data_IF_826021104492
#
_entry.id   IF_826021104492
#
_cell.length_a   1.000
_cell.length_b   1.000
_cell.length_c   1.000
_cell.angle_alpha   90.00
_cell.angle_beta   90.00
_cell.angle_gamma   90.00
#
_symmetry.space_group_name_H-M   'P 1'
#
loop_
_entity.id
_entity.type
_entity.pdbx_description
1 polymer ?
#
# COMPACT_ATOMS: atom_id res chain seq x y z
N UNK A 1 3.97 27.15 -6.98
CA UNK A 1 2.72 27.99 -6.85
C UNK A 1 2.10 28.70 -5.84
N UNK A 2 1.75 27.71 -4.69
CA UNK A 2 1.49 27.46 -3.32
C UNK A 2 1.98 26.43 -2.49
N UNK A 3 1.95 26.54 -1.15
CA UNK A 3 2.65 25.23 -0.54
C UNK A 3 1.35 24.96 0.01
N UNK A 4 1.24 23.28 0.90
CA UNK A 4 0.24 23.24 1.86
C UNK A 4 0.47 22.73 2.54
N UNK A 5 -0.04 23.37 4.18
CA UNK A 5 0.36 23.25 5.46
C UNK A 5 -0.26 22.66 5.85
N UNK A 6 0.18 21.06 6.31
CA UNK A 6 -0.85 19.66 6.62
C UNK A 6 -2.02 18.95 5.99
N UNK A 7 -2.41 18.27 5.47
CA UNK A 7 -3.60 17.42 4.84
C UNK A 7 -4.76 16.96 5.50
N UNK A 8 -5.84 17.89 5.37
CA UNK A 8 -7.41 17.42 6.01
C UNK A 8 -7.00 17.54 7.50
N UNK A 9 -6.36 18.21 8.15
CA UNK A 9 -6.04 17.95 9.42
C UNK A 9 -7.30 18.23 10.08
N UNK A 10 -8.48 19.11 10.17
CA UNK A 10 -9.42 19.14 10.09
C UNK A 10 -10.41 18.39 10.20
N UNK A 11 -9.99 17.30 9.56
CA UNK A 11 -11.23 15.70 9.84
C UNK A 11 -10.89 15.12 10.67
N UNK A 12 -9.37 15.06 11.55
CA UNK A 12 -9.21 14.09 12.83
C UNK A 12 -8.43 14.96 14.03
N UNK A 13 -7.96 16.45 13.82
CA UNK A 13 -7.56 17.39 14.50
C UNK A 13 -7.68 18.29 14.65
N UNK A 14 -7.05 19.42 16.21
CA UNK A 14 -7.64 20.35 16.48
C UNK A 14 -6.63 21.16 17.01
N UNK A 15 -5.28 20.91 17.00
CA UNK A 15 -4.45 21.46 17.49
C UNK A 15 -3.47 22.58 16.15
N UNK A 16 -4.22 24.05 17.16
CA UNK A 16 -3.59 24.73 16.19
C UNK A 16 -2.37 25.49 16.33
N UNK A 17 -1.54 24.91 17.78
CA UNK A 17 -0.50 25.20 17.88
C UNK A 17 0.94 24.58 17.00
N UNK A 18 -0.26 23.23 17.09
CA UNK A 18 1.07 22.53 15.48
C UNK A 18 0.87 22.81 14.36
N UNK A 19 -0.11 23.40 14.08
CA UNK A 19 -0.39 24.17 12.46
C UNK A 19 0.02 25.25 12.46
N UNK A 20 0.35 25.81 13.15
CA UNK A 20 1.00 27.63 13.15
C UNK A 20 2.66 26.91 13.25
N UNK A 21 2.85 26.05 13.83
CA UNK A 21 4.41 25.33 14.17
C UNK A 21 5.24 24.61 12.85
N UNK A 22 4.32 24.17 11.93
CA UNK A 22 4.31 23.60 10.66
C UNK A 22 4.44 24.67 9.79
N UNK A 23 3.52 25.73 10.04
CA UNK A 23 3.74 26.92 8.77
C UNK A 23 5.28 27.87 9.11
N UNK A 24 5.40 28.25 10.43
CA UNK A 24 6.12 28.60 11.10
C UNK A 24 8.04 28.18 10.42
N UNK A 25 8.03 26.38 10.11
CA UNK A 25 8.58 26.06 9.91
C UNK A 25 9.10 25.92 8.72
N UNK A 26 8.08 26.34 8.02
CA UNK A 26 7.87 26.36 6.44
C UNK A 26 8.58 27.27 6.00
N UNK A 27 8.30 28.65 6.69
CA UNK A 27 9.24 30.01 6.43
C UNK A 27 10.30 29.80 6.75
N UNK A 28 10.47 29.33 7.82
CA UNK A 28 12.02 29.53 8.37
C UNK A 28 13.46 28.85 7.37
N UNK A 29 12.52 27.82 6.59
CA UNK A 29 13.24 27.17 5.70
C UNK A 29 13.43 27.62 4.40
N UNK A 30 13.07 28.70 3.98
CA UNK A 30 12.95 29.93 3.13
C UNK A 30 11.70 29.42 1.93
N UNK A 31 10.75 28.92 2.63
CA UNK A 31 9.54 28.88 1.71
C UNK A 31 9.02 30.14 1.75
N UNK A 32 8.44 30.81 0.20
CA UNK A 32 8.43 32.47 0.20
C UNK A 32 7.29 32.34 -0.72
N UNK A 33 6.80 31.75 -1.35
CA UNK A 33 5.43 31.24 -1.63
C UNK A 33 4.09 30.97 -0.70
N UNK A 34 3.01 31.40 -1.16
CA UNK A 34 1.66 31.54 -0.17
C UNK A 34 1.91 30.15 0.20
N UNK A 35 1.26 30.10 1.63
CA UNK A 35 0.56 28.65 2.17
C UNK A 35 -0.90 28.92 1.85
N UNK A 36 -1.28 27.40 2.33
CA UNK A 36 -2.64 27.39 2.19
C UNK A 36 -2.83 25.88 3.07
N UNK A 37 -4.27 26.05 3.80
CA UNK A 37 -4.76 24.49 4.16
C UNK A 37 -5.80 23.64 3.36
N UNK A 38 -5.93 22.78 3.10
CA UNK A 38 -6.62 22.40 2.32
C UNK A 38 -7.55 21.28 3.29
N UNK A 39 -8.96 21.24 3.72
CA UNK A 39 -9.70 20.75 4.39
C UNK A 39 -11.50 19.77 3.67
N UNK A 40 -12.01 19.13 4.41
CA UNK A 40 -13.68 19.36 3.70
C UNK A 40 -14.25 20.03 4.03
N UNK A 41 -15.39 20.68 3.71
CA UNK A 41 -16.23 21.86 3.89
C UNK A 41 -17.39 21.92 4.67
N UNK A 42 -17.09 20.72 5.15
CA UNK A 42 -18.28 21.13 6.48
C UNK A 42 -17.36 22.14 7.54
N UNK A 43 -18.14 22.60 8.75
CA UNK A 43 -17.61 23.63 9.42
C UNK A 43 -16.80 23.53 10.52
N UNK A 44 -16.79 22.08 11.06
CA UNK A 44 -15.81 21.89 12.06
C UNK A 44 -14.38 21.15 11.58
N UNK A 45 -14.53 20.53 10.27
CA UNK A 45 -13.06 20.59 9.48
C UNK A 45 -12.49 22.14 9.30
N UNK A 46 -13.47 22.57 8.32
CA UNK A 46 -13.07 24.10 8.31
C UNK A 46 -12.18 24.76 10.11
N UNK A 47 -13.28 24.86 10.53
CA UNK A 47 -12.71 25.55 12.13
C UNK A 47 -11.93 24.79 12.77
N UNK A 48 -11.61 23.44 12.49
CA UNK A 48 -10.54 22.57 13.09
C UNK A 48 -9.25 23.13 12.23
N UNK A 49 -9.03 22.61 11.38
CA UNK A 49 -8.34 22.51 10.00
C UNK A 49 -7.39 23.52 9.34
N UNK A 50 -8.23 24.70 9.43
CA UNK A 50 -7.37 25.88 8.79
C UNK A 50 -6.72 27.17 9.50
N UNK A 51 -5.82 27.91 9.42
CA UNK A 51 -5.32 29.19 9.72
C UNK A 51 -5.64 30.11 9.11
N UNK A 52 -6.87 30.20 8.99
CA UNK A 52 -7.72 31.69 8.65
C UNK A 52 -7.37 33.08 9.45
N UNK A 53 -7.38 33.09 10.62
CA UNK A 53 -6.83 34.12 11.67
C UNK A 53 -5.14 34.60 11.17
N UNK A 54 -4.50 33.38 10.45
CA UNK A 54 -2.90 34.00 10.49
C UNK A 54 -3.05 34.45 9.09
N UNK A 55 -4.28 34.54 8.52
CA UNK A 55 -3.85 35.06 6.68
C UNK A 55 -3.37 34.01 5.53
N UNK A 56 -3.40 33.05 6.34
CA UNK A 56 -2.96 31.62 5.46
C UNK A 56 -3.94 31.33 4.71
N UNK A 57 -4.53 31.06 3.49
CA UNK A 57 -4.92 30.90 2.22
C UNK A 57 -5.89 29.71 2.49
N UNK A 58 -6.97 29.37 2.69
CA UNK A 58 -7.92 28.22 2.84
C UNK A 58 -8.76 27.58 1.50
N UNK A 59 -8.36 26.42 1.26
CA UNK A 59 -9.17 25.75 0.01
C UNK A 59 -9.88 24.33 0.84
N UNK A 60 -10.96 23.78 -0.21
CA UNK A 60 -11.68 22.80 0.02
C UNK A 60 -11.08 21.27 -0.54
N UNK A 61 -11.58 20.41 -0.25
CA UNK A 61 -10.98 19.07 -0.84
C UNK A 61 -12.84 18.52 -1.13
N UNK A 62 -12.89 18.20 -2.10
CA UNK A 62 -14.24 17.56 -2.69
C UNK A 62 -14.67 16.87 -3.95
N UNK A 63 -15.10 15.54 -3.97
CA UNK A 63 -15.38 15.03 -4.99
C UNK A 63 -16.83 15.57 -6.17
N UNK A 64 -17.83 16.20 -5.52
CA UNK A 64 -18.78 16.11 -5.93
C UNK A 64 -19.42 17.19 -5.28
N UNK A 65 -20.98 17.52 -5.37
CA UNK A 65 -21.79 18.70 -5.51
C UNK A 65 -21.03 20.10 -5.26
N UNK A 66 -20.37 20.58 -6.02
CA UNK A 66 -18.83 21.71 -6.18
C UNK A 66 -19.85 23.08 -5.76
N UNK A 67 -21.36 23.88 -6.70
CA UNK A 67 -21.97 24.24 -5.43
C UNK A 67 -22.06 24.12 -4.15
N UNK A 68 -22.78 23.45 -3.64
CA UNK A 68 -22.78 23.16 -1.74
C UNK A 68 -21.50 23.66 -1.10
N UNK A 69 -20.46 22.91 -1.51
CA UNK A 69 -19.26 23.06 -0.84
C UNK A 69 -18.67 24.23 -1.42
N UNK A 70 -18.83 25.08 -2.62
CA UNK A 70 -18.08 26.41 -2.58
C UNK A 70 -18.78 27.07 -1.31
N UNK A 71 -20.15 26.92 -1.49
CA UNK A 71 -21.21 28.16 -1.21
C UNK A 71 -20.88 27.47 0.74
N UNK A 72 -20.55 26.56 0.79
CA UNK A 72 -19.61 26.85 2.67
C UNK A 72 -18.19 27.08 2.53
N UNK A 73 -17.40 26.83 1.63
CA UNK A 73 -16.37 27.81 1.97
C UNK A 73 -16.67 28.97 1.86
N UNK A 74 -17.61 29.51 0.95
CA UNK A 74 -17.32 31.26 0.62
C UNK A 74 -18.18 31.38 1.49
N UNK A 75 -19.10 31.01 2.92
CA UNK A 75 -19.74 31.41 4.07
C UNK A 75 -18.80 31.15 5.52
N UNK A 76 -17.98 30.47 5.47
CA UNK A 76 -16.99 30.53 6.04
C UNK A 76 -16.14 31.37 6.29
N UNK A 77 -15.14 31.52 4.55
CA UNK A 77 -14.41 32.78 4.99
C UNK A 77 -15.01 34.25 4.84
N UNK A 78 -16.41 34.76 4.72
CA UNK A 78 -16.80 36.00 5.36
C UNK A 78 -17.30 35.95 6.22
N UNK A 79 -17.51 34.78 7.11
CA UNK A 79 -17.38 34.99 8.85
C UNK A 79 -16.39 35.72 9.18
N UNK A 80 -15.14 34.93 8.19
CA UNK A 80 -13.43 35.88 9.11
C UNK A 80 -13.07 36.85 8.14
N UNK A 81 -14.58 37.44 7.51
CA UNK A 81 -13.94 38.70 6.80
C UNK A 81 -13.25 38.45 5.85
N UNK A 82 -13.20 37.71 5.02
CA UNK A 82 -11.97 37.66 4.00
C UNK A 82 -13.42 37.30 2.53
N UNK A 83 -12.04 37.71 1.35
CA UNK A 83 -12.93 37.42 0.07
C UNK A 83 -11.85 37.19 -1.14
N UNK A 84 -11.32 36.01 -0.48
CA UNK A 84 -10.53 35.24 -1.38
C UNK A 84 -10.89 34.50 -2.25
N UNK A 85 -10.48 33.70 -3.34
CA UNK A 85 -10.76 32.69 -4.25
C UNK A 85 -11.30 31.91 -3.52
N UNK A 86 -12.55 30.75 -4.56
CA UNK A 86 -12.76 29.82 -4.46
C UNK A 86 -12.13 28.82 -5.07
N UNK A 87 -11.37 27.98 -3.99
CA UNK A 87 -10.81 26.72 -4.85
C UNK A 87 -10.89 25.45 -3.78
N UNK A 88 -10.97 24.71 -4.97
CA UNK A 88 -11.04 23.09 -4.34
C UNK A 88 -9.22 22.07 -4.86
N UNK A 89 -8.70 21.92 -3.90
CA UNK A 89 -7.35 21.11 -4.06
C UNK A 89 -7.17 19.38 -4.02
N UNK A 90 -8.50 18.78 -3.76
CA UNK A 90 -8.26 18.00 -4.36
C UNK A 90 -9.67 17.75 -4.94
N UNK A 91 -9.96 17.71 -5.98
CA UNK A 91 -11.20 17.66 -6.75
C UNK A 91 -11.17 16.05 -7.54
N UNK A 92 -12.34 15.23 -6.26
CA UNK A 92 -11.90 13.69 -6.38
C UNK A 92 -12.46 13.19 -7.61
N UNK A 93 -11.80 12.61 -8.52
CA UNK A 93 -11.94 12.14 -9.80
C UNK A 93 -12.40 10.72 -9.57
N UNK A 94 -11.94 9.95 -8.51
CA UNK A 94 -12.28 8.64 -8.35
C UNK A 94 -12.04 8.30 -6.92
N UNK A 95 -11.21 6.96 -6.40
CA UNK A 95 -10.81 6.47 -5.29
C UNK A 95 -10.20 5.39 -5.25
N UNK A 96 -8.91 5.72 -4.27
CA UNK A 96 -8.70 4.12 -4.35
C UNK A 96 -9.07 2.89 -3.97
N UNK A 97 -8.84 1.41 -3.91
CA UNK A 97 -9.30 0.51 -4.07
C UNK A 97 -8.79 -0.65 -2.73
N UNK A 98 -9.43 -1.30 -2.28
CA UNK A 98 -8.43 -2.32 -1.01
C UNK A 98 -8.81 -3.72 -1.37
N UNK A 99 -8.11 -4.73 -0.68
CA UNK A 99 -7.66 -6.04 -0.60
C UNK A 99 -8.88 -6.69 -0.38
N UNK A 100 -9.72 -7.54 -1.11
CA UNK A 100 -11.00 -8.06 -0.60
C UNK A 100 -12.41 -7.27 -1.15
N UNK A 101 -12.17 -6.02 -1.48
CA UNK A 101 -13.81 -5.16 -2.00
C UNK A 101 -13.22 -5.09 -3.79
N UNK A 102 -14.48 -4.46 -3.95
CA UNK A 102 -14.90 -4.41 -5.90
C UNK A 102 -13.78 -3.12 -5.74
N UNK A 103 -13.47 -2.87 -6.75
CA UNK A 103 -12.78 -1.51 -7.50
C UNK A 103 -13.87 -0.41 -7.57
N UNK A 104 -13.64 0.69 -6.87
CA UNK A 104 -14.27 1.63 -7.48
C UNK A 104 -14.08 2.03 -8.48
N UNK A 105 -15.08 2.97 -9.23
CA UNK A 105 -15.30 3.23 -9.88
C UNK A 105 -16.36 4.36 -10.62
N UNK A 106 -16.27 5.84 -11.32
CA UNK A 106 -17.00 6.76 -11.22
C UNK A 106 -17.80 6.78 -12.88
N UNK A 107 -18.72 7.07 -13.30
CA UNK A 107 -18.97 7.62 -14.21
C UNK A 107 -18.02 8.85 -14.88
N UNK A 108 -18.01 8.30 -16.34
CA UNK A 108 -17.22 9.54 -17.19
C UNK A 108 -17.75 10.87 -17.16
N UNK A 109 -18.98 10.83 -17.26
CA UNK A 109 -19.80 11.93 -17.39
C UNK A 109 -20.63 12.53 -16.47
N UNK A 110 -20.51 11.63 -15.02
CA UNK A 110 -21.15 12.40 -13.94
C UNK A 110 -19.79 12.98 -13.32
N UNK A 111 -19.02 12.76 -13.77
CA UNK A 111 -17.75 13.44 -13.22
C UNK A 111 -17.65 14.90 -13.82
N UNK A 112 -17.71 14.49 -15.16
CA UNK A 112 -17.82 15.83 -16.23
C UNK A 112 -18.29 16.65 -16.04
N UNK A 113 -19.57 16.63 -15.37
CA UNK A 113 -20.52 17.68 -14.84
C UNK A 113 -20.19 18.53 -13.90
N UNK A 114 -19.83 17.54 -13.05
CA UNK A 114 -19.15 18.41 -11.67
C UNK A 114 -18.12 19.03 -11.75
N UNK A 115 -17.01 18.63 -13.14
CA UNK A 115 -16.01 19.39 -13.15
C UNK A 115 -16.37 20.58 -13.74
N UNK A 116 -17.58 20.67 -15.03
CA UNK A 116 -17.92 21.69 -15.62
C UNK A 116 -18.37 23.01 -14.25
N UNK A 117 -19.21 22.40 -13.28
CA UNK A 117 -19.77 22.74 -12.78
C UNK A 117 -18.73 23.97 -11.52
N UNK A 118 -17.85 23.18 -11.32
CA UNK A 118 -16.83 23.32 -10.39
C UNK A 118 -15.90 24.54 -11.16
N UNK A 119 -15.29 24.71 -12.44
CA UNK A 119 -14.39 25.65 -13.24
C UNK A 119 -15.91 26.50 -13.53
N UNK A 120 -16.88 26.66 -13.51
CA UNK A 120 -17.66 27.95 -13.43
C UNK A 120 -17.53 29.12 -12.21
N UNK A 121 -17.62 27.97 -11.00
CA UNK A 121 -17.72 28.71 -9.64
C UNK A 121 -16.30 29.03 -8.95
N UNK A 122 -15.04 28.43 -9.24
CA UNK A 122 -13.67 28.88 -9.48
C UNK A 122 -12.56 28.02 -9.71
N UNK A 123 -11.66 27.68 -8.96
CA UNK A 123 -10.36 26.64 -9.14
C UNK A 123 -10.27 25.62 -8.69
N UNK A 124 -9.95 24.58 -9.23
CA UNK A 124 -9.93 23.29 -9.03
C UNK A 124 -8.37 22.88 -9.13
N UNK A 125 -8.06 21.09 -8.71
CA UNK A 125 -6.67 20.45 -9.09
C UNK A 125 -7.40 19.13 -9.07
N UNK A 126 -7.22 18.43 -10.17
CA UNK A 126 -7.77 17.23 -9.86
C UNK A 126 -7.33 16.17 -8.94
N UNK A 127 -7.74 15.80 -8.27
CA UNK A 127 -7.06 14.11 -7.61
C UNK A 127 -7.81 12.55 -7.82
N UNK A 128 -6.78 12.71 -8.22
CA UNK A 128 -5.98 12.57 -9.45
C UNK A 128 -5.60 12.36 -10.98
N UNK A 129 -5.18 13.24 -11.33
CA UNK A 129 -5.12 13.18 -13.00
C UNK A 129 -4.56 12.44 -13.88
N UNK A 130 -3.76 11.31 -12.94
CA UNK A 130 -3.16 10.04 -13.42
C UNK A 130 -2.87 9.45 -12.23
N UNK A 131 -3.27 8.17 -12.65
CA UNK A 131 -2.88 7.29 -11.34
C UNK A 131 -1.69 6.98 -10.70
N UNK A 132 -1.33 6.22 -9.88
CA UNK A 132 0.13 6.16 -9.66
C UNK A 132 0.13 4.61 -8.82
N UNK A 133 1.25 3.82 -8.79
CA UNK A 133 1.83 2.45 -8.05
C UNK A 133 2.02 2.72 -6.98
N UNK A 134 1.58 2.13 -5.79
CA UNK A 134 2.42 1.79 -4.36
C UNK A 134 3.06 0.74 -4.31
N UNK A 135 4.58 1.13 -5.41
CA UNK A 135 5.22 0.51 -5.12
C UNK A 135 5.83 -0.09 -4.03
N UNK A 136 6.63 -1.51 -4.21
CA UNK A 136 7.08 -2.33 -2.42
C UNK A 136 5.84 -2.16 -1.93
N UNK A 137 6.05 -2.02 -0.17
CA UNK A 137 5.07 -2.01 0.54
C UNK A 137 4.68 -0.78 1.02
N UNK A 138 4.75 0.42 0.61
CA UNK A 138 4.56 2.02 0.92
C UNK A 138 2.80 1.59 0.67
N UNK A 139 1.77 0.64 0.46
CA UNK A 139 0.89 0.72 0.20
C UNK A 139 -0.05 1.27 2.06
N UNK A 140 -1.03 2.34 2.15
CA UNK A 140 -1.12 2.62 3.50
C UNK A 140 -2.62 1.64 3.71
N UNK A 141 -3.29 2.07 4.07
CA UNK A 141 -4.82 1.43 4.83
C UNK A 141 -5.62 2.32 5.77
N UNK A 142 -6.88 2.16 5.48
CA UNK A 142 -8.05 2.67 5.72
C UNK A 142 -8.70 2.51 7.12
N UNK A 143 -8.77 3.28 7.83
CA UNK A 143 -9.30 3.08 9.31
C UNK A 143 -10.43 2.97 8.84
N UNK A 144 -10.78 1.85 10.30
CA UNK A 144 -12.10 1.09 10.72
C UNK A 144 -12.27 0.84 11.93
N UNK A 145 -13.56 0.83 12.62
CA UNK A 145 -13.77 0.71 13.87
C UNK A 145 -13.26 -0.58 14.02
N UNK A 146 -13.57 -1.68 13.59
CA UNK A 146 -13.59 -2.96 14.08
C UNK A 146 -11.60 -3.51 13.28
N UNK A 147 -11.63 -3.63 12.08
CA UNK A 147 -10.80 -3.84 11.02
C UNK A 147 -10.31 -3.08 10.44
N UNK A 148 -9.05 -2.80 10.15
CA UNK A 148 -8.53 -1.79 9.38
C UNK A 148 -8.49 -2.33 7.50
N UNK A 149 -8.33 -1.67 6.56
CA UNK A 149 -8.35 -2.12 5.40
C UNK A 149 -7.32 -1.25 4.30
N UNK A 150 -6.38 -2.67 4.20
CA UNK A 150 -5.19 -2.41 3.59
C UNK A 150 -5.70 -2.10 1.98
N UNK A 151 -4.97 -1.21 1.59
CA UNK A 151 -5.18 -1.01 0.38
C UNK A 151 -4.02 -1.74 -0.82
N UNK A 152 -4.86 -1.77 -1.88
CA UNK A 152 -4.04 -2.58 -3.32
C UNK A 152 -2.78 -1.61 -3.41
N UNK A 153 -1.64 -2.84 -4.15
CA UNK A 153 -0.69 -2.04 -5.25
C UNK A 153 -0.93 -1.10 -6.08
N UNK A 154 -1.61 -1.52 -7.03
CA UNK A 154 -2.04 -0.05 -7.51
C UNK A 154 -3.10 0.92 -7.35
N UNK A 155 -2.39 2.27 -7.25
CA UNK A 155 -3.50 3.24 -7.15
C UNK A 155 -3.78 4.20 -8.29
N UNK A 156 -4.42 3.54 -9.41
CA UNK A 156 -4.85 3.68 -10.36
C UNK A 156 -5.76 4.90 -10.25
N UNK A 157 -6.68 4.72 -9.59
CA UNK A 157 -7.66 5.78 -8.62
C UNK A 157 -8.86 5.57 -9.83
N UNK A 158 -9.32 4.67 -10.19
CA UNK A 158 -10.18 5.24 -11.85
C UNK A 158 -10.02 6.92 -12.30
N UNK A 159 -8.49 7.32 -12.03
CA UNK A 159 -8.29 8.52 -12.45
C UNK A 159 -8.54 8.86 -14.29
N UNK A 160 -8.33 10.17 -14.36
CA UNK A 160 -8.42 10.43 -16.19
C UNK A 160 -7.26 9.92 -16.75
N UNK A 161 -6.40 9.62 -16.37
CA UNK A 161 -5.11 8.88 -17.22
C UNK A 161 -4.81 7.93 -15.87
N UNK A 162 -4.87 6.47 -16.48
CA UNK A 162 -4.37 5.19 -15.80
C UNK A 162 -2.96 5.36 -14.84
N UNK A 163 -2.60 4.42 -14.37
CA UNK A 163 -1.19 4.35 -13.81
C UNK A 163 -0.46 3.69 -15.05
N UNK A 164 -0.14 3.36 -15.82
CA UNK A 164 0.49 3.16 -16.71
C UNK A 164 0.63 4.18 -18.23
N UNK A 165 -0.48 5.50 -18.17
CA UNK A 165 -0.26 6.40 -18.23
C UNK A 165 -0.83 6.40 -20.07
N UNK A 166 -2.58 5.89 -20.04
CA UNK A 166 -3.64 5.46 -21.10
C UNK A 166 -4.66 6.53 -20.30
N UNK A 167 -4.98 7.19 -21.13
CA UNK A 167 -6.16 7.92 -21.15
C UNK A 167 -7.40 7.18 -21.31
N UNK A 168 -8.60 7.99 -20.34
CA UNK A 168 -9.20 6.70 -20.61
C UNK A 168 -11.02 7.91 -21.16
N UNK A 169 -11.85 7.00 -20.86
CA UNK A 169 -13.13 7.78 -21.41
C UNK A 169 -13.78 9.11 -20.60
N UNK A 170 -12.74 9.52 -18.76
CA UNK A 170 -12.91 10.65 -18.33
C UNK A 170 -11.53 11.53 -18.62
N UNK A 171 -10.43 11.11 -19.36
CA UNK A 171 -9.41 11.76 -19.58
C UNK A 171 -10.63 13.00 -21.02
N UNK A 172 -11.18 12.05 -22.01
CA UNK A 172 -12.10 12.99 -22.66
C UNK A 172 -12.99 13.78 -22.53
N UNK A 173 -14.01 13.44 -21.17
CA UNK A 173 -15.49 13.93 -20.95
C UNK A 173 -14.91 14.94 -19.68
N UNK A 174 -13.42 14.61 -19.29
CA UNK A 174 -12.88 16.27 -18.72
C UNK A 174 -12.24 17.38 -19.97
N UNK A 175 -11.76 16.85 -20.49
CA UNK A 175 -11.27 17.90 -21.57
C UNK A 175 -12.52 18.46 -22.16
N UNK A 176 -13.49 18.00 -22.49
CA UNK A 176 -14.29 18.20 -23.50
C UNK A 176 -15.40 19.42 -22.67
N UNK A 177 -15.33 19.42 -21.61
CA UNK A 177 -16.35 20.31 -20.60
C UNK A 177 -15.29 21.49 -20.18
N UNK A 178 -13.83 20.73 -20.06
CA UNK A 178 -13.06 22.20 -19.62
C UNK A 178 -12.73 23.21 -20.99
N UNK A 179 -12.95 22.52 -22.41
CA UNK A 179 -13.13 23.31 -23.04
C UNK A 179 -14.39 24.33 -23.57
N UNK A 180 -15.46 23.67 -22.93
CA UNK A 180 -16.93 24.28 -23.05
C UNK A 180 -17.05 25.59 -22.35
N UNK A 181 -16.06 25.40 -21.56
CA UNK A 181 -16.35 26.54 -20.01
C UNK A 181 -15.54 27.35 -20.42
N UNK A 182 -13.54 27.06 -21.03
CA UNK A 182 -12.89 28.26 -21.74
C UNK A 182 -12.22 27.66 -23.27
N UNK A 183 -13.10 27.92 -24.04
CA UNK A 183 -12.55 27.62 -25.61
C UNK A 183 -11.60 28.18 -26.36
N UNK A 184 -10.50 29.18 -25.23
CA UNK A 184 -9.45 29.58 -25.75
C UNK A 184 -8.30 28.71 -25.85
N UNK A 185 -8.40 27.89 -24.79
CA UNK A 185 -7.46 26.91 -24.54
C UNK A 185 -7.49 25.62 -25.48
N UNK A 186 -6.31 25.80 -25.66
CA UNK A 186 -5.82 24.71 -26.75
C UNK A 186 -6.22 23.22 -26.70
N UNK A 187 -7.15 22.42 -27.04
CA UNK A 187 -6.56 21.04 -26.96
C UNK A 187 -5.42 20.04 -27.31
N UNK A 188 -5.18 19.37 -26.63
CA UNK A 188 -3.70 18.58 -26.83
C UNK A 188 -4.57 17.11 -26.53
N UNK A 189 -3.69 16.70 -28.12
CA UNK A 189 -4.39 15.30 -27.92
C UNK A 189 -3.16 14.42 -26.71
N UNK A 190 -3.99 13.50 -26.17
CA UNK A 190 -2.88 12.84 -25.38
C UNK A 190 -1.72 11.86 -26.06
N UNK A 191 -0.57 11.81 -24.88
CA UNK A 191 0.25 10.66 -25.94
C UNK A 191 0.32 9.16 -24.82
N UNK A 192 -0.39 8.37 -25.97
CA UNK A 192 -0.53 6.84 -25.10
C UNK A 192 0.73 6.61 -25.44
N UNK A 193 0.83 5.56 -24.07
CA UNK A 193 1.96 4.06 -24.25
C UNK A 193 1.23 3.18 -24.33
N UNK A 194 1.88 2.24 -25.21
CA UNK A 194 1.38 1.19 -25.41
C UNK A 194 1.87 -0.32 -24.46
N UNK A 195 1.88 -0.80 -23.81
CA UNK A 195 2.25 -2.04 -23.14
C UNK A 195 2.54 -3.26 -24.17
N UNK A 196 3.55 -4.05 -23.58
CA UNK A 196 4.07 -5.32 -24.34
C UNK A 196 3.93 -6.67 -23.76
N UNK A 197 2.84 -7.27 -24.17
CA UNK A 197 3.44 -9.11 -24.13
C UNK A 197 4.21 -9.82 -24.53
N UNK A 198 5.49 -10.30 -23.42
CA UNK A 198 6.50 -11.21 -23.51
C UNK A 198 5.93 -12.55 -23.42
N UNK A 199 4.92 -12.50 -23.20
CA UNK A 199 4.40 -14.30 -22.88
C UNK A 199 4.84 -15.05 -21.65
N UNK A 200 5.05 -15.64 -21.62
CA UNK A 200 5.29 -16.98 -20.26
C UNK A 200 6.48 -17.30 -20.05
N UNK A 201 7.48 -17.15 -19.02
CA UNK A 201 8.72 -17.53 -18.45
C UNK A 201 9.04 -18.93 -17.64
N UNK A 202 9.35 -19.98 -18.02
CA UNK A 202 9.74 -20.31 -17.40
C UNK A 202 10.62 -20.48 -15.59
N UNK A 203 9.59 -21.36 -14.89
CA UNK A 203 10.87 -21.19 -13.28
C UNK A 203 11.89 -22.30 -13.44
N UNK A 204 13.11 -21.03 -12.71
CA UNK A 204 14.48 -21.76 -12.86
C UNK A 204 14.76 -22.10 -11.70
N UNK A 205 14.47 -21.66 -10.32
CA UNK A 205 14.81 -22.43 -9.06
C UNK A 205 13.74 -22.17 -8.19
N UNK A 206 13.96 -22.41 -6.92
CA UNK A 206 13.15 -22.67 -5.74
C UNK A 206 14.16 -22.07 -4.51
N UNK A 207 13.68 -21.24 -3.35
CA UNK A 207 14.41 -21.15 -2.25
C UNK A 207 13.47 -21.10 -0.72
N UNK A 208 13.40 -21.76 0.33
CA UNK A 208 12.13 -22.07 1.19
C UNK A 208 13.01 -20.76 2.42
N UNK A 209 12.32 -19.83 2.25
CA UNK A 209 12.60 -18.81 3.12
C UNK A 209 12.75 -19.54 4.62
N UNK A 210 12.87 -20.25 5.12
CA UNK A 210 12.60 -20.97 6.76
C UNK A 210 13.90 -21.81 6.19
N UNK A 211 14.31 -21.82 5.17
CA UNK A 211 16.23 -22.67 5.22
C UNK A 211 16.58 -21.46 5.41
N UNK A 212 16.46 -20.02 4.55
CA UNK A 212 17.37 -19.22 3.77
C UNK A 212 17.24 -17.99 4.71
N UNK A 213 16.79 -17.76 5.45
CA UNK A 213 16.19 -16.70 6.19
C UNK A 213 18.02 -15.95 7.12
N UNK A 214 18.86 -16.83 7.86
CA UNK A 214 19.89 -16.64 8.32
C UNK A 214 20.99 -16.14 7.29
N UNK A 215 20.84 -16.82 5.97
CA UNK A 215 21.62 -16.09 4.60
C UNK A 215 21.16 -14.88 4.16
N UNK A 216 20.46 -14.43 3.93
CA UNK A 216 19.45 -12.93 3.57
C UNK A 216 19.18 -12.34 4.50
N UNK A 217 19.43 -12.31 5.35
CA UNK A 217 19.34 -11.04 6.42
C UNK A 217 20.41 -11.28 7.87
N UNK A 218 19.77 -10.23 8.76
CA UNK A 218 20.78 -10.11 9.59
C UNK A 218 19.87 -11.09 10.85
N UNK A 219 20.27 -12.12 11.79
CA UNK A 219 19.71 -12.70 13.33
C UNK A 219 20.47 -11.85 14.11
N UNK A 220 18.36 -11.30 15.06
CA UNK A 220 18.78 -10.63 16.05
C UNK A 220 17.71 -11.21 17.36
N UNK A 221 18.52 -11.63 18.14
CA UNK A 221 18.34 -12.49 18.87
C UNK A 221 17.86 -11.76 20.54
N UNK A 222 16.85 -12.12 20.67
CA UNK A 222 16.00 -11.18 22.30
C UNK A 222 15.39 -11.84 23.15
N UNK A 223 15.00 -11.82 23.97
CA UNK A 223 14.39 -12.47 24.93
C UNK A 223 13.20 -13.08 24.58
N UNK A 224 12.43 -11.80 24.07
CA UNK A 224 11.12 -12.09 23.76
C UNK A 224 10.93 -11.27 22.54
N UNK A 225 9.57 -12.24 21.32
CA UNK A 225 9.30 -11.21 20.20
C UNK A 225 9.05 -9.58 20.47
N UNK A 226 9.89 -8.74 19.32
CA UNK A 226 9.57 -7.16 19.22
C UNK A 226 8.77 -6.58 18.29
N UNK A 227 7.86 -6.20 18.05
CA UNK A 227 7.72 -5.47 16.94
C UNK A 227 8.64 -4.89 16.07
N UNK A 228 7.98 -4.31 14.60
CA UNK A 228 9.00 -4.33 13.28
C UNK A 228 9.87 -2.90 14.22
N UNK A 229 9.43 -2.02 14.53
CA UNK A 229 9.66 -0.53 14.91
C UNK A 229 10.53 -0.47 16.05
N UNK A 230 10.59 -1.81 16.98
CA UNK A 230 11.62 -1.65 18.10
C UNK A 230 12.99 -2.51 17.55
N UNK A 231 13.28 -3.02 16.08
CA UNK A 231 13.95 -3.58 15.32
C UNK A 231 14.41 -2.89 14.08
N UNK A 232 14.07 -1.33 14.23
CA UNK A 232 14.34 -0.73 12.32
C UNK A 232 14.22 -1.32 11.55
N UNK A 233 12.29 -2.05 11.34
CA UNK A 233 12.01 -2.51 10.20
C UNK A 233 10.77 -1.68 10.38
N UNK A 234 10.16 -0.82 9.21
CA UNK A 234 9.21 -0.27 8.57
C UNK A 234 8.21 -0.79 8.27
N UNK A 235 8.37 -1.89 7.32
CA UNK A 235 7.40 -2.71 6.30
C UNK A 235 8.14 -4.08 5.85
N UNK A 236 7.40 -4.46 4.94
CA UNK A 236 7.80 -5.94 4.64
C UNK A 236 6.62 -7.00 5.48
N UNK A 237 7.99 -8.17 5.80
CA UNK A 237 7.47 -9.52 6.60
C UNK A 237 8.64 -9.67 7.32
N UNK A 238 8.33 -10.09 8.80
CA UNK A 238 9.56 -10.38 9.61
C UNK A 238 8.68 -11.53 10.36
N UNK A 239 10.46 -12.93 10.42
CA UNK A 239 10.21 -14.48 10.59
C UNK A 239 10.60 -14.18 12.30
N UNK A 240 10.27 -14.76 12.99
CA UNK A 240 10.42 -15.28 14.21
C UNK A 240 10.71 -16.48 14.42
N UNK A 241 11.53 -17.10 15.17
CA UNK A 241 11.89 -17.98 15.39
C UNK A 241 13.10 -18.70 16.71
N UNK A 242 12.07 -19.74 17.39
CA UNK A 242 12.43 -19.82 18.34
C UNK A 242 12.82 -21.75 18.22
N UNK A 243 13.73 -22.35 19.28
CA UNK A 243 13.44 -23.88 19.65
C UNK A 243 13.45 -23.87 20.60
N UNK A 244 11.90 -24.70 20.99
CA UNK A 244 11.57 -24.90 22.03
C UNK A 244 11.61 -26.59 22.79
N UNK A 245 12.14 -26.71 23.84
CA UNK A 245 11.90 -28.25 24.28
C UNK A 245 10.57 -28.89 24.79
N UNK A 246 10.11 -29.92 23.81
CA UNK A 246 8.61 -30.82 23.76
C UNK A 246 8.65 -31.07 24.87
N UNK A 247 7.69 -30.52 25.65
CA UNK A 247 7.02 -31.06 26.89
C UNK A 247 5.98 -31.97 27.17
N UNK A 248 5.25 -31.77 26.50
CA UNK A 248 3.66 -32.44 26.15
C UNK A 248 3.28 -33.94 24.97
N UNK A 249 2.30 -34.01 24.95
CA UNK A 249 1.67 -35.40 23.35
C UNK A 249 1.49 -34.11 22.94
N UNK A 250 0.38 -33.15 23.32
CA UNK A 250 0.10 -31.67 22.62
C UNK A 250 0.36 -30.65 22.72
N UNK A 251 1.17 -29.96 22.50
CA UNK A 251 1.74 -28.57 22.85
C UNK A 251 0.40 -27.10 22.14
N UNK A 252 0.59 -26.13 22.71
CA UNK A 252 -0.59 -24.98 22.43
C UNK A 252 0.43 -23.82 22.24
N UNK A 253 0.06 -22.83 21.07
CA UNK A 253 0.90 -22.38 20.42
C UNK A 253 -0.43 -20.86 20.16
N UNK A 254 -0.23 -19.60 20.41
CA UNK A 254 -0.60 -18.62 20.96
C UNK A 254 -0.03 -17.47 20.22
N UNK A 255 -0.26 -16.32 19.60
CA UNK A 255 0.65 -14.95 19.66
C UNK A 255 -0.29 -14.10 19.42
N UNK A 256 0.04 -12.85 20.63
CA UNK A 256 -0.74 -12.01 21.02
C UNK A 256 -0.42 -10.94 20.45
N UNK A 257 -2.06 -9.61 20.23
CA UNK A 257 -1.48 -8.55 19.74
C UNK A 257 -0.73 -8.53 18.13
N UNK A 258 -0.89 -9.24 17.01
CA UNK A 258 0.14 -9.39 16.39
C UNK A 258 -1.04 -8.75 14.91
N UNK A 259 0.35 -7.49 14.38
CA UNK A 259 -0.42 -7.12 13.47
C UNK A 259 0.95 -7.55 11.92
N UNK A 260 -0.02 -7.67 10.96
CA UNK A 260 -1.21 -7.95 10.57
C UNK A 260 -1.60 -9.28 10.38
N UNK A 261 -0.85 -10.16 9.41
CA UNK A 261 -1.47 -11.38 8.83
C UNK A 261 -0.27 -12.44 9.22
N UNK A 262 -0.38 -13.61 9.86
CA UNK A 262 0.46 -14.56 10.40
C UNK A 262 0.65 -15.90 9.84
N UNK A 263 1.49 -16.51 9.71
CA UNK A 263 1.90 -17.89 9.52
C UNK A 263 2.73 -18.53 10.15
N UNK A 264 1.62 -19.64 10.78
CA UNK A 264 2.93 -20.59 12.22
C UNK A 264 3.05 -21.56 10.97
N UNK A 265 4.40 -21.75 11.72
CA UNK A 265 5.43 -23.72 11.05
C UNK A 265 5.64 -23.99 12.33
N UNK A 266 5.57 -25.30 12.46
CA UNK A 266 6.23 -26.53 13.46
C UNK A 266 7.06 -27.05 12.79
N UNK A 267 8.89 -26.88 12.94
CA UNK A 267 9.33 -28.30 12.21
C UNK A 267 8.86 -27.45 10.92
N UNK A 268 9.23 -26.52 10.08
CA UNK A 268 8.97 -26.18 9.22
C UNK A 268 7.73 -26.56 8.10
N UNK A 269 6.54 -27.60 9.01
CA UNK A 269 5.14 -27.75 8.76
C UNK A 269 4.35 -26.59 8.71
N UNK A 270 3.58 -25.63 7.83
CA UNK A 270 2.67 -25.01 8.23
C UNK A 270 1.72 -25.57 8.81
N UNK A 271 1.34 -24.60 10.26
CA UNK A 271 0.42 -25.42 11.03
C UNK A 271 -0.84 -24.31 10.90
N UNK A 272 -0.94 -23.23 10.86
CA UNK A 272 -1.92 -22.53 10.73
C UNK A 272 -1.43 -20.81 9.62
N UNK A 273 -2.48 -20.46 9.69
CA UNK A 273 -2.45 -19.05 9.23
C UNK A 273 -4.02 -17.84 9.89
N UNK A 274 -3.37 -16.66 10.39
CA UNK A 274 -4.46 -16.25 11.34
C UNK A 274 -4.28 -14.62 10.71
N UNK A 275 -5.30 -13.68 10.39
CA UNK A 275 -5.50 -12.41 10.35
C UNK A 275 -6.92 -12.25 10.43
N UNK A 276 -7.11 -10.67 10.80
CA UNK A 276 -8.05 -9.94 11.51
C UNK A 276 -8.62 -10.59 12.89
N UNK A 277 -9.86 -10.92 13.09
CA UNK A 277 -10.42 -11.81 14.24
C UNK A 277 -10.25 -12.77 14.58
N UNK A 278 -9.24 -13.85 13.91
CA UNK A 278 -8.49 -15.32 14.24
C UNK A 278 -6.74 -14.74 14.80
N UNK A 279 -6.45 -13.49 15.22
CA UNK A 279 -5.45 -13.03 15.25
C UNK A 279 -5.49 -13.26 17.19
N UNK A 280 -4.63 -14.36 17.60
CA UNK A 280 -4.65 -14.81 19.13
C UNK A 280 -5.42 -15.74 19.41
N UNK A 281 -6.29 -16.54 18.08
CA UNK A 281 -6.77 -17.94 18.72
C UNK A 281 -5.32 -18.88 18.92
N UNK A 282 -5.47 -19.80 19.64
CA UNK A 282 -4.89 -20.99 20.20
C UNK A 282 -4.65 -22.14 19.33
N UNK A 283 -4.02 -22.38 18.84
CA UNK A 283 -3.47 -23.41 17.78
C UNK A 283 -3.23 -24.73 18.47
N UNK A 284 -3.17 -25.86 18.60
CA UNK A 284 -2.87 -27.10 18.95
C UNK A 284 -2.00 -27.77 17.80
N UNK A 285 -1.03 -28.45 18.28
CA UNK A 285 0.00 -28.79 17.52
C UNK A 285 0.66 -30.10 18.73
N UNK A 286 0.84 -31.76 17.82
CA UNK A 286 1.70 -32.45 18.05
C UNK A 286 2.97 -32.61 17.17
N UNK A 287 4.40 -32.89 17.95
CA UNK A 287 5.68 -33.40 17.12
C UNK A 287 6.35 -34.37 18.16
N UNK A 288 6.99 -35.19 17.21
CA UNK A 288 7.39 -36.19 18.01
C UNK A 288 9.01 -36.25 18.40
N UNK A 289 9.76 -35.00 18.11
CA UNK A 289 10.80 -34.86 18.50
C UNK A 289 11.07 -33.67 19.70
N UNK A 290 12.56 -34.43 20.57
CA UNK A 290 12.61 -34.13 21.63
C UNK A 290 12.81 -32.31 21.53
N UNK A 291 13.12 -31.87 20.24
CA UNK A 291 13.35 -30.16 20.37
C UNK A 291 12.26 -29.89 19.27
N UNK A 292 11.65 -28.41 19.56
CA UNK A 292 10.20 -28.15 18.55
C UNK A 292 11.15 -26.94 17.78
N UNK A 293 11.76 -26.63 16.58
CA UNK A 293 11.40 -25.28 16.08
C UNK A 293 10.35 -24.93 15.66
N UNK A 294 9.89 -23.53 16.42
CA UNK A 294 8.40 -22.42 15.95
C UNK A 294 8.89 -21.78 15.40
N UNK A 295 8.57 -21.42 13.93
CA UNK A 295 8.25 -20.28 13.02
C UNK A 295 7.21 -19.37 12.95
N UNK A 296 7.54 -18.11 13.09
CA UNK A 296 6.32 -17.23 13.26
C UNK A 296 6.38 -16.10 11.77
N UNK A 297 6.10 -16.16 10.64
CA UNK A 297 6.09 -15.28 9.49
C UNK A 297 5.03 -14.02 10.02
N UNK A 298 4.87 -12.90 10.26
CA UNK A 298 4.21 -12.22 10.34
C UNK A 298 4.16 -10.90 8.94
N UNK A 299 3.44 -10.47 7.98
CA UNK A 299 3.23 -9.56 7.49
C UNK A 299 2.73 -8.68 8.19
N UNK A 300 3.43 -7.31 7.53
CA UNK A 300 2.71 -5.81 8.10
C UNK A 300 2.19 -5.54 6.42
N UNK A 301 0.38 -5.49 6.50
CA UNK A 301 -0.05 -4.95 5.46
C UNK A 301 -0.40 -3.51 5.35
N UNK A 302 0.39 -2.49 5.94
CA UNK A 302 0.47 -1.01 5.92
C UNK A 302 -0.50 -0.78 7.25
N UNK A 303 0.23 0.39 7.33
CA UNK A 303 -0.48 1.65 8.20
C UNK A 303 -1.89 2.16 7.84
N UNK A 304 -2.27 2.58 9.02
CA UNK A 304 -3.30 3.86 8.53
C UNK A 304 -2.36 5.37 8.38
N UNK A 305 -2.57 5.67 7.29
CA UNK A 305 -2.37 6.46 7.09
C UNK A 305 -2.84 7.86 6.47
N UNK A 306 -4.46 7.78 7.56
CA UNK A 306 -5.32 9.02 7.35
C UNK A 306 -6.56 8.45 8.72
N UNK A 307 -6.45 9.46 9.25
CA UNK A 307 -8.08 9.47 10.38
C UNK A 307 -7.54 9.30 11.78
N UNK A 308 -8.36 8.86 12.60
CA UNK A 308 -7.97 8.64 13.78
C UNK A 308 -7.66 7.36 14.52
N UNK A 309 -6.78 6.74 13.85
CA UNK A 309 -6.12 5.76 13.99
C UNK A 309 -4.73 6.11 13.73
N UNK A 310 -4.10 7.27 13.01
CA UNK A 310 -2.90 7.56 12.33
C UNK A 310 -1.98 7.55 13.86
N UNK A 311 -0.91 7.04 14.04
CA UNK A 311 -0.20 6.99 14.66
C UNK A 311 -0.33 6.22 16.36
N UNK A 312 -1.83 5.75 16.42
CA UNK A 312 -2.02 4.67 17.13
C UNK A 312 -1.07 3.38 17.65
N UNK A 313 -0.72 3.02 18.85
CA UNK A 313 -0.10 1.60 19.28
C UNK A 313 -0.68 0.85 18.71
N UNK A 314 -1.98 0.62 18.24
CA UNK A 314 -2.44 -0.43 17.57
C UNK A 314 -1.98 -0.44 16.36
N UNK A 315 -0.97 0.40 16.05
CA UNK A 315 -0.56 0.55 14.76
C UNK A 315 0.76 -0.12 14.42
N UNK A 316 1.60 -0.86 15.60
CA UNK A 316 3.07 -1.10 15.95
C UNK A 316 2.66 -2.86 15.09
N UNK A 317 3.57 -3.21 14.06
CA UNK A 317 3.53 -4.44 13.35
C UNK A 317 4.67 -5.23 13.98
N UNK A 318 4.06 -6.72 13.30
CA UNK A 318 4.79 -7.61 13.81
C UNK A 318 4.09 -8.57 15.19
N UNK A 319 4.95 -8.77 15.97
CA UNK A 319 4.52 -9.26 17.55
C UNK A 319 4.51 -8.49 18.60
N UNK A 320 3.61 -8.27 18.76
CA UNK A 320 3.17 -7.17 20.00
C UNK A 320 2.99 -7.50 21.80
N UNK A 321 2.23 -8.44 21.84
CA UNK A 321 1.61 -9.30 23.00
C UNK A 321 2.64 -10.36 23.06
N UNK A 322 3.63 -10.45 22.55
CA UNK A 322 4.10 -11.69 22.73
C UNK A 322 3.68 -13.26 22.59
N UNK A 323 4.40 -14.17 22.14
CA UNK A 323 4.48 -15.84 21.81
C UNK A 323 4.24 -16.11 23.09
N UNK A 324 3.22 -17.68 23.34
CA UNK A 324 3.08 -18.11 24.42
C UNK A 324 3.00 -19.93 23.85
N UNK A 325 3.74 -20.67 24.50
CA UNK A 325 3.72 -21.75 24.45
C UNK A 325 3.34 -22.74 25.88
N UNK A 326 1.99 -23.42 25.93
CA UNK A 326 1.46 -23.77 27.03
C UNK A 326 0.62 -22.91 27.79
N UNK A 327 0.76 -21.64 27.51
CA UNK A 327 0.10 -20.25 28.65
C UNK A 327 1.71 -19.88 28.73
N UNK A 328 2.63 -19.84 28.48
CA UNK A 328 3.72 -19.29 29.19
C UNK A 328 4.81 -18.71 27.94
N UNK A 329 5.07 -17.69 28.34
CA UNK A 329 5.78 -16.60 27.67
C UNK A 329 7.25 -17.56 27.37
N UNK A 330 7.43 -17.80 26.48
CA UNK A 330 9.17 -18.71 25.81
C UNK A 330 9.68 -17.02 25.55
N UNK A 331 11.23 -17.26 25.95
CA UNK A 331 12.46 -16.61 25.76
C UNK A 331 13.00 -17.36 24.46
N UNK A 332 14.29 -16.40 24.34
CA UNK A 332 14.68 -17.14 22.82
C UNK A 332 14.40 -16.97 21.31
N UNK A 333 13.75 -16.07 21.12
CA UNK A 333 13.46 -15.44 20.24
C UNK A 333 14.75 -14.54 19.10
N UNK A 334 14.61 -15.61 17.88
CA UNK A 334 15.29 -15.17 16.73
C UNK A 334 14.50 -14.53 15.98
N UNK A 335 14.83 -13.10 15.28
CA UNK A 335 14.47 -12.08 14.33
C UNK A 335 14.81 -11.82 13.23
N UNK A 336 14.50 -11.91 12.06
CA UNK A 336 14.83 -11.93 10.88
C UNK A 336 14.00 -10.89 10.07
N UNK A 337 14.81 -9.65 10.10
CA UNK A 337 13.66 -8.73 9.29
C UNK A 337 13.79 -8.72 8.11
N UNK A 338 13.04 -8.97 7.36
CA UNK A 338 12.61 -8.89 5.50
C UNK A 338 12.02 -8.09 4.89
N UNK A 339 13.01 -7.34 4.52
CA UNK A 339 12.75 -5.75 3.79
C UNK A 339 12.26 -5.76 2.32
N UNK A 340 12.65 -6.61 1.56
CA UNK A 340 12.96 -7.36 0.20
C UNK A 340 13.32 -5.99 -0.34
N UNK A 341 14.57 -5.57 0.27
CA UNK A 341 15.50 -4.59 -0.96
C UNK A 341 16.58 -4.97 -1.47
N UNK A 342 17.44 -4.35 -2.41
CA UNK A 342 18.15 -4.92 -3.18
C UNK A 342 18.94 -5.91 -2.84
N UNK A 343 19.81 -5.37 -1.03
CA UNK A 343 20.46 -5.63 -0.23
C UNK A 343 20.45 -7.14 0.06
N UNK A 344 18.84 -7.20 0.56
CA UNK A 344 18.61 -8.56 0.72
C UNK A 344 18.59 -9.62 -0.23
N UNK A 345 17.44 -9.05 -1.58
CA UNK A 345 17.44 -9.68 -2.48
C UNK A 345 18.94 -10.49 -3.64
N UNK A 346 19.86 -9.71 -3.02
CA UNK A 346 21.37 -9.76 -4.08
C UNK A 346 22.13 -10.93 -3.01
N UNK A 347 21.60 -11.50 -1.88
CA UNK A 347 22.10 -12.54 -0.84
C UNK A 347 21.03 -13.90 -1.32
N UNK A 348 20.15 -13.72 -2.17
CA UNK A 348 19.21 -14.89 -2.23
C UNK A 348 19.78 -15.47 -3.49
N UNK A 349 20.90 -16.59 -3.66
CA UNK A 349 21.52 -17.15 -4.29
C UNK A 349 21.66 -18.88 -4.27
N UNK A 350 21.12 -19.30 -3.28
CA UNK A 350 20.59 -20.49 -2.48
C UNK A 350 19.55 -21.29 -3.75
N UNK A 351 19.35 -21.05 -4.68
CA UNK A 351 18.02 -21.69 -5.42
C UNK A 351 18.35 -23.07 -5.71
N UNK A 352 17.54 -23.94 -5.49
CA UNK A 352 17.14 -25.68 -5.74
C UNK A 352 16.47 -25.75 -6.78
N UNK A 353 17.08 -26.72 -7.91
CA UNK A 353 15.61 -27.05 -8.51
C UNK A 353 14.64 -27.73 -8.04
N UNK A 354 13.17 -26.64 -8.39
CA UNK A 354 11.67 -26.86 -8.18
C UNK A 354 11.39 -28.20 -7.64
N UNK A 355 11.10 -28.35 -6.50
CA UNK A 355 10.84 -29.76 -5.89
C UNK A 355 8.91 -29.71 -6.30
N UNK A 356 8.48 -31.32 -6.37
CA UNK A 356 7.31 -31.61 -6.86
C UNK A 356 6.45 -31.21 -6.09
N UNK A 357 6.69 -30.55 -4.33
CA UNK A 357 5.54 -29.96 -3.69
C UNK A 357 6.59 -29.00 -2.97
N UNK A 358 5.43 -27.72 -3.50
CA UNK A 358 6.11 -26.49 -2.72
C UNK A 358 5.88 -26.70 -1.71
N UNK A 359 6.69 -26.18 0.02
CA UNK A 359 5.88 -25.60 1.01
C UNK A 359 6.35 -24.31 1.07
N UNK A 360 5.52 -22.99 1.60
CA UNK A 360 5.19 -21.96 1.48
C UNK A 360 6.17 -21.54 3.07
N UNK A 361 6.49 -20.84 3.20
CA UNK A 361 6.79 -19.32 2.26
C UNK A 361 8.25 -19.83 1.25
N UNK A 362 8.70 -19.86 -0.04
CA UNK A 362 9.07 -19.69 -1.14
C UNK A 362 8.96 -18.56 -1.96
N UNK A 363 10.35 -18.54 -2.13
CA UNK A 363 10.80 -17.67 -3.21
C UNK A 363 11.22 -18.56 -4.22
N UNK A 364 11.10 -17.71 -5.89
CA UNK A 364 10.57 -18.62 -7.21
C UNK A 364 11.77 -17.61 -8.17
N UNK A 365 12.39 -18.15 -8.77
CA UNK A 365 13.60 -17.57 -9.81
C UNK A 365 12.70 -17.19 -10.89
N UNK A 366 12.81 -16.48 -11.49
CA UNK A 366 12.46 -16.46 -13.13
C UNK A 366 13.78 -15.21 -13.77
N UNK A 367 13.53 -15.92 -15.30
CA UNK A 367 14.57 -14.97 -16.05
C UNK A 367 13.96 -14.57 -17.49
N UNK A 368 13.76 -13.25 -17.59
CA UNK A 368 13.27 -12.93 -19.47
C UNK A 368 14.62 -12.09 -19.85
N UNK A 369 15.08 -12.65 -21.08
CA UNK A 369 15.36 -11.84 -22.23
C UNK A 369 14.16 -11.17 -22.91
N UNK A 370 14.15 -9.80 -23.01
CA UNK A 370 13.13 -8.59 -23.93
C UNK A 370 13.69 -8.32 -24.87
N UNK A 371 13.13 -8.05 -25.76
CA UNK A 371 13.38 -7.01 -26.82
C UNK A 371 12.00 -5.97 -27.21
N UNK A 372 12.94 -5.04 -27.83
CA UNK A 372 11.98 -3.62 -27.43
C UNK A 372 10.63 -3.28 -26.16
N UNK A 373 11.89 -3.02 -25.16
CA UNK A 373 11.37 -2.65 -23.74
C UNK A 373 10.59 -1.29 -23.87
N UNK A 374 9.05 -2.43 -23.88
CA UNK A 374 8.24 -1.54 -22.86
C UNK A 374 7.72 -1.49 -21.60
N UNK A 375 6.43 -0.85 -21.38
CA UNK A 375 5.73 -1.34 -20.05
C UNK A 375 4.89 -2.76 -19.98
N UNK A 376 4.71 -3.17 -19.31
CA UNK A 376 3.94 -4.61 -19.35
C UNK A 376 3.48 -4.62 -18.10
N UNK A 377 2.40 -5.90 -17.74
CA UNK A 377 2.12 -6.54 -16.51
C UNK A 377 2.36 -7.71 -15.93
N UNK A 378 2.87 -8.09 -14.54
CA UNK A 378 2.49 -9.50 -14.76
C UNK A 378 0.73 -10.38 -14.79
N UNK A 379 1.07 -11.42 -15.13
CA UNK A 379 -0.51 -11.85 -14.52
C UNK A 379 -0.55 -12.40 -12.66
N UNK A 380 -0.42 -12.32 -11.88
CA UNK A 380 -0.86 -13.21 -10.81
C UNK A 380 -2.40 -13.42 -10.41
N UNK A 381 -2.87 -13.98 -11.76
CA UNK A 381 -4.41 -14.87 -11.07
C UNK A 381 -4.07 -15.86 -10.99
N UNK A 382 -3.30 -16.72 -10.91
CA UNK A 382 -2.42 -17.82 -9.96
C UNK A 382 -2.01 -18.04 -8.72
N UNK A 383 -1.32 -17.18 -8.53
CA UNK A 383 -0.49 -16.80 -7.54
C UNK A 383 -1.83 -16.89 -5.76
N UNK A 384 -0.83 -17.04 -5.14
CA UNK A 384 -1.62 -16.90 -3.36
C UNK A 384 -1.67 -15.56 -3.18
N UNK A 385 -0.34 -15.29 -2.17
CA UNK A 385 -0.09 -14.61 -1.95
C UNK A 385 1.72 -13.76 -1.91
N UNK A 386 1.74 -12.61 -1.31
CA UNK A 386 3.11 -12.59 -1.71
C UNK A 386 3.77 -10.79 -2.26
N UNK A 387 4.53 -11.05 -2.24
CA UNK A 387 5.13 -9.52 -3.46
C UNK A 387 6.19 -10.34 -4.95
N UNK A 388 6.44 -9.22 -5.32
CA UNK A 388 7.37 -9.48 -6.54
C UNK A 388 8.37 -8.63 -7.29
N UNK A 389 9.66 -8.99 -7.29
CA UNK A 389 11.10 -7.82 -7.17
C UNK A 389 11.06 -8.20 -8.90
N UNK A 390 11.66 -7.04 -10.26
CA UNK A 390 12.23 -7.24 -10.32
C UNK A 390 13.39 -6.53 -11.17
N UNK A 391 14.78 -7.33 -11.07
CA UNK A 391 16.14 -6.53 -10.93
C UNK A 391 16.59 -6.05 -9.70
N UNK A 392 16.09 -6.55 -8.24
CA UNK A 392 16.12 -6.19 -6.71
C UNK A 392 15.07 -5.11 -7.12
N UNK A 393 14.28 -4.91 -7.52
CA UNK A 393 13.00 -3.48 -7.22
C UNK A 393 11.85 -3.96 -6.74
N UNK A 394 11.29 -3.94 -5.90
CA UNK A 394 9.91 -4.49 -5.23
C UNK A 394 8.93 -3.86 -5.82
N UNK A 395 8.11 -4.85 -6.68
CA UNK A 395 6.85 -4.06 -7.33
C UNK A 395 5.42 -4.00 -6.58
N UNK A 396 5.64 -4.65 -5.14
CA UNK A 396 4.56 -4.75 -4.47
C UNK A 396 3.78 -6.14 -4.29
N UNK A 397 2.90 -5.94 -3.64
CA UNK A 397 1.61 -7.18 -3.47
C UNK A 397 1.12 -7.51 -4.08
N UNK A 398 1.02 -8.87 -3.89
CA UNK A 398 -0.34 -9.41 -4.57
C UNK A 398 -1.22 -10.42 -3.58
N UNK A 399 -2.15 -10.33 -4.22
CA UNK A 399 -3.13 -11.58 -3.06
C UNK A 399 -4.65 -11.81 -4.39
N UNK A 400 -4.65 -13.28 -3.91
CA UNK A 400 -5.73 -14.15 -4.98
C UNK A 400 -6.77 -13.36 -4.64
N UNK A 401 -7.61 -12.60 -3.13
CA UNK A 401 -8.13 -12.15 -2.83
C UNK A 401 -9.08 -10.87 -3.58
N UNK A 402 -8.14 -10.34 -4.39
CA UNK A 402 -8.22 -9.64 -5.24
C UNK A 402 -8.96 -7.68 -4.73
N UNK A 403 -8.98 -7.29 -5.50
CA UNK A 403 -9.65 -7.24 -6.59
C UNK A 403 -8.54 -7.45 -8.18
N UNK A 404 -7.44 -7.12 -7.92
CA UNK A 404 -6.56 -6.91 -9.17
C UNK A 404 -5.63 -8.12 -9.15
N UNK A 405 -5.85 -8.91 -10.02
CA UNK A 405 -4.50 -9.78 -10.36
C UNK A 405 -3.37 -9.91 -11.48
N UNK A 406 -2.85 -8.58 -11.25
CA UNK A 406 -1.84 -8.02 -11.90
C UNK A 406 -0.86 -7.04 -11.01
N UNK A 407 0.82 -6.78 -11.29
CA UNK A 407 1.24 -5.97 -11.19
C UNK A 407 2.29 -5.47 -12.15
N UNK A 408 1.82 -4.02 -12.29
CA UNK A 408 2.07 -3.32 -13.35
C UNK A 408 3.64 -3.16 -13.18
N UNK A 409 4.43 -3.35 -14.10
CA UNK A 409 6.19 -3.24 -14.52
C UNK A 409 6.34 -2.08 -15.54
N UNK A 410 6.72 -0.78 -14.88
CA UNK A 410 7.21 -0.02 -16.66
C UNK A 410 8.46 -0.13 -16.81
N UNK A 411 8.62 0.40 -18.24
CA UNK A 411 9.60 -0.10 -19.01
C UNK A 411 11.10 0.43 -18.42
N UNK A 412 10.83 1.44 -17.60
CA UNK A 412 12.43 2.08 -16.67
C UNK A 412 12.99 0.90 -15.44
N UNK A 413 12.23 -0.11 -15.44
CA UNK A 413 12.72 -1.28 -14.58
C UNK A 413 13.38 -2.08 -15.03
N UNK A 414 12.88 -2.35 -16.57
CA UNK A 414 13.42 -3.58 -17.72
C UNK A 414 14.62 -3.16 -18.63
N UNK A 415 15.36 -4.06 -18.39
CA UNK A 415 16.68 -4.22 -19.76
C UNK A 415 16.04 -5.43 -20.65
N UNK A 416 17.39 -6.29 -21.23
CA UNK A 416 17.43 -6.89 -22.04
C UNK A 416 16.93 -8.24 -21.39
N UNK A 417 18.10 -8.54 -20.21
CA UNK A 417 17.84 -9.71 -19.27
C UNK A 417 17.36 -8.54 -17.75
N UNK A 418 16.63 -10.14 -17.51
CA UNK A 418 15.61 -9.13 -16.32
C UNK A 418 15.44 -10.62 -15.43
N UNK A 419 15.86 -10.29 -14.32
CA UNK A 419 15.42 -11.34 -13.03
C UNK A 419 14.24 -11.14 -12.43
N UNK A 420 13.34 -12.02 -12.63
CA UNK A 420 12.14 -11.87 -11.40
C UNK A 420 12.05 -12.74 -10.37
N UNK A 421 11.86 -12.06 -9.13
CA UNK A 421 11.29 -12.84 -7.92
C UNK A 421 10.41 -12.79 -7.20
N UNK A 422 9.50 -14.02 -7.45
CA UNK A 422 8.08 -14.12 -6.17
C UNK A 422 8.79 -14.11 -5.37
N UNK A 423 8.44 -13.88 -4.40
CA UNK A 423 7.61 -14.43 -3.01
C UNK A 423 6.63 -14.72 -2.67
N UNK A 424 6.00 -16.31 -2.57
CA UNK A 424 4.85 -16.89 -2.07
C UNK A 424 4.31 -17.39 -1.01
N UNK A 425 3.53 -16.72 0.05
CA UNK A 425 3.12 -17.42 1.37
C UNK A 425 2.05 -18.43 1.56
N UNK A 426 1.60 -18.66 0.33
CA UNK A 426 0.43 -19.79 0.21
C UNK A 426 1.21 -21.11 -0.28
N UNK A 427 0.67 -22.03 -0.13
CA UNK A 427 1.16 -23.65 -0.96
C UNK A 427 0.92 -23.39 -2.32
N UNK A 428 1.23 -22.42 -3.13
CA UNK A 428 0.75 -22.45 -4.42
C UNK A 428 1.83 -22.91 -5.38
N UNK A 429 2.16 -23.82 -6.43
CA UNK A 429 3.11 -24.00 -6.94
C UNK A 429 3.24 -22.79 -8.34
N UNK A 430 3.96 -22.21 -7.91
CA UNK A 430 4.63 -21.51 -9.54
C UNK A 430 5.30 -21.68 -10.34
N UNK A 431 4.54 -22.13 -11.93
CA UNK A 431 5.64 -23.14 -12.90
C UNK A 431 6.19 -21.60 -13.38
N UNK A 432 5.55 -21.09 -13.84
CA UNK A 432 5.28 -19.99 -14.88
C UNK A 432 5.49 -18.47 -14.61
N UNK A 433 6.34 -17.52 -15.24
CA UNK A 433 5.96 -15.86 -14.94
C UNK A 433 5.02 -15.39 -16.14
N UNK A 434 4.21 -14.87 -16.43
CA UNK A 434 3.33 -14.04 -17.33
C UNK A 434 3.41 -12.84 -17.41
N UNK A 435 3.82 -12.42 -18.47
CA UNK A 435 4.15 -10.63 -19.37
C UNK A 435 3.19 -10.43 -19.81
N UNK A 436 2.54 -9.44 -19.87
CA UNK A 436 0.86 -9.44 -20.63
C UNK A 436 0.84 -8.00 -21.12
N UNK A 437 0.13 -7.50 -21.64
CA UNK A 437 0.04 -5.92 -22.74
C UNK A 437 -1.24 -5.00 -21.77
N UNK A 438 -2.17 -5.95 -21.05
CA UNK A 438 -3.29 -5.24 -20.18
C UNK A 438 -3.03 -5.78 -18.48
N UNK A 439 -4.13 -5.07 -17.75
CA UNK A 439 -4.43 -4.97 -16.20
C UNK A 439 -5.11 -6.70 -16.11
N UNK A 440 -4.57 -7.22 -15.37
CA UNK A 440 -6.08 -8.05 -14.61
C UNK A 440 -6.92 -8.30 -13.85
N UNK A 441 -8.27 -8.20 -13.78
CA UNK A 441 -8.94 -7.98 -12.36
C UNK A 441 -9.38 -9.51 -12.43
N UNK A 442 -9.61 -9.03 -10.86
CA UNK A 442 -10.55 -10.10 -10.38
C UNK A 442 -12.14 -10.55 -10.98
N UNK A 443 -12.71 -11.39 -11.18
CA UNK A 443 -13.91 -11.32 -11.95
C UNK A 443 -14.94 -11.70 -11.03
#
# INVERSE_FOLDING_TARGET
LMMQVENEYGSYAEDKVYMRSIAQMMKVRGVTVPLFTSDGTWIEALESGTLIEDDIFVTGNFGSQPKENTDNLRAFMEHYGKKWPLMCTEFWDGWFSRWSEEIVRREAEDLAQDVKEMLQLGSMNLFLLRGGTNFGFISGCSARKTKDLPQITSYDFDAPITEWGQPTEKYYAVQRVTHEVFPELEQMEPISRQAKAYGSFPLLGTANLLDVAADITEEILLDYPQPMEQIGQNHGYILYRSDIKNQYHEERLKALETHDRCHFYVNQEHLATQYREEIGDEMLFSADTERIQIDVLVENMGRVNYGYKLGAPSQSKGVKGGIMINHQFRKGWKHYALKFDQEMLAKLDCYSDPPEKVKAPTFYRFEAELDDIADTFIDCSKYGKGCISVNGFNLGRYWNEGPIHYLYVPSGLLKEKNEFIVFETENVKIEELTLLDHPVYKK
#
